data_IF_822982904972
#
_entry.id   IF_822982904972
#
_cell.length_a   1.000
_cell.length_b   1.000
_cell.length_c   1.000
_cell.angle_alpha   90.00
_cell.angle_beta   90.00
_cell.angle_gamma   90.00
#
_symmetry.space_group_name_H-M   'P 1'
#
loop_
_entity.id
_entity.type
_entity.pdbx_description
1 polymer ?
#
# COMPACT_ATOMS: atom_id res chain seq x y z
N UNK A 1 15.86 -24.81 -7.77
CA UNK A 1 15.66 -23.66 -8.31
C UNK A 1 14.25 -23.73 -7.28
N UNK A 2 13.79 -23.47 -6.62
CA UNK A 2 12.52 -23.58 -6.06
C UNK A 2 11.84 -22.33 -6.88
N UNK A 3 11.24 -22.63 -7.80
CA UNK A 3 9.95 -22.07 -9.12
C UNK A 3 9.01 -21.41 -7.65
N UNK A 4 8.68 -20.16 -7.14
CA UNK A 4 7.40 -19.59 -6.39
C UNK A 4 6.31 -19.82 -6.61
N UNK A 5 5.81 -20.76 -7.42
CA UNK A 5 4.95 -21.35 -8.24
C UNK A 5 4.27 -22.24 -7.40
N UNK A 6 4.83 -22.99 -6.75
CA UNK A 6 4.63 -24.54 -6.21
C UNK A 6 4.06 -24.25 -4.20
N UNK A 7 4.00 -22.74 -4.12
CA UNK A 7 3.87 -23.05 -2.37
C UNK A 7 2.93 -21.58 -2.66
N UNK A 8 1.87 -21.35 -4.23
CA UNK A 8 0.75 -20.83 -3.31
C UNK A 8 0.35 -19.33 -3.11
N UNK A 9 1.32 -18.58 -2.73
CA UNK A 9 1.30 -17.83 -1.79
C UNK A 9 2.11 -15.96 -2.10
N UNK A 10 2.98 -16.12 -3.85
CA UNK A 10 3.29 -14.95 -4.24
C UNK A 10 1.84 -14.76 -5.30
N UNK A 11 1.07 -14.24 -4.76
CA UNK A 11 0.08 -13.65 -5.58
C UNK A 11 0.34 -12.37 -5.92
N UNK A 12 -0.82 -11.71 -7.21
CA UNK A 12 -0.35 -10.20 -7.24
C UNK A 12 -0.91 -9.29 -6.28
N UNK A 13 -1.99 -9.88 -5.29
CA UNK A 13 -2.58 -9.02 -4.45
C UNK A 13 -1.07 -8.61 -3.16
N UNK A 14 -0.07 -9.60 -3.35
CA UNK A 14 1.10 -9.27 -2.34
C UNK A 14 2.15 -8.43 -2.87
N UNK A 15 1.69 -8.03 -3.81
CA UNK A 15 2.93 -7.50 -4.41
C UNK A 15 2.37 -5.73 -4.59
N UNK A 16 0.70 -5.88 -4.58
CA UNK A 16 0.30 -4.37 -4.17
C UNK A 16 0.26 -3.97 -2.85
N UNK A 17 0.24 -4.68 -2.04
CA UNK A 17 0.36 -4.80 -0.13
C UNK A 17 2.12 -4.16 -0.26
N UNK A 18 3.15 -4.87 -0.56
CA UNK A 18 4.42 -4.50 -0.90
C UNK A 18 4.25 -2.64 -1.09
N UNK A 19 3.97 -2.24 -2.82
CA UNK A 19 3.88 -1.13 -2.74
C UNK A 19 3.07 -0.40 -1.61
N UNK A 20 1.59 -0.62 -1.18
CA UNK A 20 1.20 -0.08 0.02
C UNK A 20 1.61 0.11 1.46
N UNK A 21 2.87 -0.94 1.43
CA UNK A 21 3.62 -0.51 2.46
C UNK A 21 4.79 -0.12 2.60
N UNK A 22 5.44 0.00 0.79
CA UNK A 22 6.27 1.41 1.06
C UNK A 22 5.56 2.56 0.88
N UNK A 23 4.44 2.75 0.55
CA UNK A 23 3.74 4.04 0.16
C UNK A 23 3.49 4.27 1.56
N UNK A 24 3.00 3.89 3.06
CA UNK A 24 2.79 3.60 4.44
C UNK A 24 1.30 4.18 4.23
N UNK A 25 0.80 2.93 3.27
CA UNK A 25 -1.04 3.12 3.02
C UNK A 25 -1.19 1.94 3.84
N UNK A 26 -0.86 1.02 4.40
CA UNK A 26 -1.35 -0.58 4.91
C UNK A 26 -1.50 0.37 6.60
N UNK A 27 -2.82 -0.95 6.78
CA UNK A 27 -2.83 -0.77 8.40
C UNK A 27 -2.13 -1.40 8.94
N UNK A 28 -2.35 -1.46 9.50
CA UNK A 28 -0.93 -2.49 11.07
C UNK A 28 -0.80 -3.92 11.03
N UNK A 29 -2.19 -4.05 11.02
CA UNK A 29 -2.47 -6.04 10.85
C UNK A 29 -1.95 -6.41 9.23
N UNK A 30 -1.56 -5.27 8.36
CA UNK A 30 -1.50 -5.40 6.88
C UNK A 30 0.20 -5.63 7.40
N UNK A 31 0.65 -4.41 7.80
CA UNK A 31 2.17 -4.30 7.89
C UNK A 31 2.56 -5.52 8.34
N UNK A 32 2.25 -6.37 9.53
CA UNK A 32 2.29 -7.53 10.18
C UNK A 32 2.62 -8.76 9.16
N UNK A 33 1.22 -9.10 8.63
CA UNK A 33 1.57 -10.17 7.64
C UNK A 33 2.47 -9.64 6.21
N UNK A 34 2.70 -8.63 5.29
CA UNK A 34 3.44 -8.62 4.43
C UNK A 34 5.32 -9.05 5.56
N UNK A 35 5.41 -8.44 6.39
CA UNK A 35 6.81 -8.52 7.16
C UNK A 35 7.05 -10.06 7.17
N UNK A 36 5.58 -10.77 7.88
CA UNK A 36 6.09 -12.23 7.61
C UNK A 36 6.28 -12.62 6.44
N UNK A 37 5.67 -12.39 5.74
CA UNK A 37 5.62 -13.36 4.04
C UNK A 37 7.16 -12.38 3.93
N UNK A 38 7.97 -11.31 3.78
CA UNK A 38 9.15 -10.71 3.29
C UNK A 38 10.29 -11.87 4.39
N UNK A 39 10.29 -12.28 5.17
CA UNK A 39 10.93 -13.05 6.33
C UNK A 39 10.54 -14.59 5.90
N UNK A 40 9.82 -14.86 5.45
CA UNK A 40 9.45 -16.73 4.39
C UNK A 40 9.85 -16.83 3.34
N UNK A 41 9.89 -15.37 2.25
CA UNK A 41 10.23 -15.37 1.30
C UNK A 41 10.80 -14.64 0.55
N UNK A 42 12.53 -15.14 0.18
CA UNK A 42 13.45 -14.45 -0.29
C UNK A 42 13.21 -13.99 -1.38
N UNK A 43 12.41 -14.40 -2.15
CA UNK A 43 11.88 -13.39 -3.76
C UNK A 43 11.41 -12.60 -3.46
N UNK A 44 10.64 -12.46 -2.81
CA UNK A 44 9.78 -11.18 -2.14
C UNK A 44 10.31 -9.67 -1.47
N UNK A 45 11.16 -10.64 -0.45
CA UNK A 45 12.39 -9.76 -0.11
C UNK A 45 13.51 -9.22 -1.13
N UNK A 46 13.67 -9.91 -1.90
CA UNK A 46 14.81 -9.12 -3.14
C UNK A 46 14.31 -8.12 -3.91
N UNK A 47 12.39 -8.25 -4.05
CA UNK A 47 11.85 -7.38 -4.93
C UNK A 47 11.75 -6.13 -4.02
N UNK A 48 11.56 -6.55 -2.77
CA UNK A 48 11.33 -5.26 -1.92
C UNK A 48 12.67 -4.18 -1.87
N UNK A 49 13.76 -5.14 -1.70
CA UNK A 49 14.87 -4.65 -1.33
C UNK A 49 15.47 -3.70 -2.66
N UNK A 50 15.12 -4.41 -3.84
CA UNK A 50 15.15 -3.62 -5.40
C UNK A 50 14.70 -2.55 -5.37
N UNK A 51 13.23 -2.54 -5.02
CA UNK A 51 12.16 -1.25 -5.03
C UNK A 51 12.65 0.24 -4.32
N UNK A 52 13.14 -0.26 -2.63
CA UNK A 52 13.77 0.44 -1.60
C UNK A 52 15.29 1.42 -2.48
N UNK A 53 16.23 0.80 -3.47
CA UNK A 53 16.75 0.99 -4.07
C UNK A 53 16.53 1.97 -5.12
N UNK A 54 15.44 1.63 -6.02
CA UNK A 54 14.39 2.80 -6.95
C UNK A 54 14.31 3.61 -6.10
N UNK A 55 13.53 3.59 -5.26
CA UNK A 55 12.83 4.62 -4.65
C UNK A 55 14.00 5.69 -4.54
N UNK A 56 14.94 5.35 -3.73
CA UNK A 56 16.36 6.08 -2.74
C UNK A 56 16.96 6.66 -4.36
N UNK A 57 17.17 5.82 -5.73
CA UNK A 57 17.45 6.64 -6.50
C UNK A 57 16.93 7.72 -7.24
N UNK A 58 15.24 7.25 -6.93
CA UNK A 58 14.92 8.08 -7.89
C UNK A 58 14.57 9.44 -6.78
N UNK A 59 14.59 9.82 -5.21
CA UNK A 59 14.98 10.46 -4.60
C UNK A 59 15.95 11.07 -4.58
N UNK A 60 17.22 10.87 -4.66
CA UNK A 60 18.20 11.55 -5.03
C UNK A 60 18.42 12.68 -6.21
N UNK A 61 18.01 11.57 -7.31
CA UNK A 61 17.87 12.18 -8.90
C UNK A 61 16.90 13.66 -8.96
N UNK A 62 15.59 13.57 -8.09
CA UNK A 62 14.40 14.38 -7.93
C UNK A 62 14.50 15.26 -7.24
N UNK A 63 15.50 15.94 -6.22
CA UNK A 63 15.59 16.13 -5.51
C UNK A 63 15.62 17.68 -5.75
N UNK A 64 14.68 18.03 -6.37
CA UNK A 64 15.05 19.68 -7.02
C UNK A 64 13.57 20.45 -6.03
N UNK A 65 13.98 21.64 -4.97
CA UNK A 65 13.27 22.19 -4.53
C UNK A 65 11.87 22.87 -4.68
N UNK A 66 10.74 22.17 -4.50
CA UNK A 66 9.72 22.93 -4.75
C UNK A 66 9.80 24.89 -5.38
N UNK A 67 9.57 25.18 -6.24
CA UNK A 67 9.81 26.29 -6.01
C UNK A 67 8.76 27.52 -5.16
N UNK A 68 9.54 28.27 -4.34
CA UNK A 68 8.53 29.41 -3.12
C UNK A 68 6.99 29.81 -3.36
N UNK A 69 6.92 29.94 -4.60
CA UNK A 69 5.50 30.27 -5.32
C UNK A 69 4.37 29.41 -4.98
N UNK A 70 4.96 28.23 -5.33
CA UNK A 70 4.14 26.66 -5.07
C UNK A 70 4.25 26.67 -3.91
N UNK A 71 4.56 26.53 -2.89
CA UNK A 71 4.85 26.25 -1.00
C UNK A 71 3.70 27.31 -0.55
N UNK A 72 3.90 28.94 -0.97
CA UNK A 72 2.73 29.75 -1.00
C UNK A 72 1.81 29.73 -0.90
N UNK A 73 1.37 29.18 -2.36
CA UNK A 73 -0.14 29.02 -2.86
C UNK A 73 -0.46 28.00 -1.97
N UNK A 74 0.37 26.50 -1.67
CA UNK A 74 -0.29 25.51 -0.89
C UNK A 74 -0.46 25.87 1.00
N UNK A 75 -0.02 26.81 1.49
CA UNK A 75 -0.16 26.92 2.65
C UNK A 75 -1.26 28.16 2.77
N UNK A 76 -1.40 28.63 1.93
CA UNK A 76 -2.29 29.83 1.63
C UNK A 76 -4.28 28.93 1.36
N UNK A 77 -3.84 27.83 1.10
CA UNK A 77 -5.24 27.10 0.61
C UNK A 77 -5.22 26.03 1.83
N UNK A 78 -4.24 25.79 2.20
CA UNK A 78 -4.16 25.21 3.94
C UNK A 78 -4.67 25.62 5.12
N UNK A 79 -4.69 27.20 5.29
CA UNK A 79 -5.05 28.00 5.86
C UNK A 79 -6.79 28.26 5.75
N UNK A 80 -7.10 28.63 4.48
CA UNK A 80 -8.39 28.84 4.29
C UNK A 80 -9.31 27.45 4.40
N UNK A 81 -8.89 26.43 4.26
CA UNK A 81 -9.55 25.36 4.28
C UNK A 81 -9.72 24.48 6.22
N UNK A 82 -8.49 25.37 6.93
CA UNK A 82 -8.45 24.92 8.23
C UNK A 82 -9.62 26.16 9.09
N UNK A 83 -10.00 27.09 8.31
CA UNK A 83 -11.16 27.91 8.77
C UNK A 83 -12.25 27.33 8.19
N UNK A 84 -12.84 26.78 7.12
CA UNK A 84 -13.98 25.87 6.62
C UNK A 84 -14.24 24.44 8.10
N UNK A 85 -14.70 25.30 8.61
CA UNK A 85 -15.40 23.67 9.70
C UNK A 85 -16.15 22.65 8.78
N UNK A 86 -15.81 21.91 7.92
CA UNK A 86 -16.65 21.01 7.01
C UNK A 86 -15.53 19.51 8.14
N UNK A 87 -16.26 18.95 9.04
CA UNK A 87 -16.36 17.73 9.47
C UNK A 87 -17.58 16.94 8.74
N UNK A 88 -16.74 16.03 7.14
CA UNK A 88 -17.92 14.95 6.81
C UNK A 88 -16.39 13.67 7.06
N UNK A 89 -17.51 12.94 7.57
CA UNK A 89 -17.40 11.80 8.57
C UNK A 89 -16.67 10.23 7.17
N UNK A 90 -15.36 10.25 7.38
CA UNK A 90 -15.57 8.91 6.52
C UNK A 90 -15.52 7.78 7.26
N UNK A 91 -17.09 6.84 6.90
CA UNK A 91 -17.38 5.91 7.75
C UNK A 91 -16.85 4.62 6.28
N UNK A 92 -15.67 4.20 6.87
CA UNK A 92 -15.00 3.01 6.02
C UNK A 92 -16.10 1.96 6.85
N UNK A 93 -16.92 1.75 6.21
CA UNK A 93 -18.24 0.31 6.01
C UNK A 93 -17.41 -0.90 5.55
N UNK A 94 -16.45 -1.35 6.65
CA UNK A 94 -16.06 -2.73 5.94
C UNK A 94 -17.36 -3.65 5.62
N UNK A 95 -17.19 -4.73 5.24
CA UNK A 95 -17.69 -6.08 5.77
C UNK A 95 -17.78 -7.13 4.31
N UNK A 96 -16.60 -7.93 4.46
CA UNK A 96 -17.15 -9.28 3.44
C UNK A 96 -17.97 -9.77 2.71
N UNK A 97 -18.57 -10.02 2.17
CA UNK A 97 -19.59 -11.16 1.85
C UNK A 97 -18.69 -12.24 1.67
N UNK A 98 -18.67 -13.15 2.66
CA UNK A 98 -18.17 -14.66 2.47
C UNK A 98 -19.55 -15.20 2.58
N UNK A 99 -20.34 -15.56 1.23
CA UNK A 99 -20.92 -16.28 1.02
C UNK A 99 -20.58 -17.54 0.61
N UNK A 100 -20.27 -18.62 1.41
CA UNK A 100 -20.53 -19.83 1.82
C UNK A 100 -21.94 -20.48 1.80
N UNK A 101 -22.28 -21.08 1.33
CA UNK A 101 -23.49 -22.78 1.18
C UNK A 101 -24.49 -22.15 0.67
N UNK A 102 -25.09 -22.21 -0.64
CA UNK A 102 -26.28 -23.09 -0.78
C UNK A 102 -26.06 -24.47 -1.81
N UNK A 103 -25.92 -25.89 -1.84
CA UNK A 103 -26.07 -26.61 -2.23
C UNK A 103 -27.86 -27.02 -2.59
N UNK A 104 -27.92 -27.87 -3.74
CA UNK A 104 -28.23 -29.17 -3.67
C UNK A 104 -28.10 -29.74 -4.98
N UNK A 105 -27.64 -30.97 -4.94
CA UNK A 105 -27.79 -31.75 -6.01
C UNK A 105 -28.58 -31.99 -7.09
N UNK A 106 -28.87 -32.34 -7.87
CA UNK A 106 -29.80 -32.62 -9.24
C UNK A 106 -29.00 -33.74 -10.09
N UNK A 107 -29.87 -34.83 -9.84
CA UNK A 107 -30.05 -35.76 -10.68
C UNK A 107 -29.05 -36.54 -11.60
#
# INVERSE_FOLDING_TARGET
MTDCHENGGCREDKIQSMYEYLDGALSPADIEDICAHLNECELCAREYDLECLIRSSVKRSCSEPAPEELKQSILAKIDVLRDSPDTSAHDHTGLGQHEENRRPMAS
#
